data_IF_109528412719
#
_entry.id   IF_109528412719
#
_cell.length_a   1.000
_cell.length_b   1.000
_cell.length_c   1.000
_cell.angle_alpha   90.00
_cell.angle_beta   90.00
_cell.angle_gamma   90.00
#
_symmetry.space_group_name_H-M   'P 1'
#
loop_
_entity.id
_entity.type
_entity.pdbx_description
1 polymer ?
#
# COMPACT_ATOMS: atom_id res chain seq x y z
N UNK A 1 5.41 -12.42 -19.10
CA UNK A 1 6.19 -13.67 -18.10
C UNK A 1 6.22 -13.66 -16.04
N UNK A 2 5.61 -13.93 -15.64
CA UNK A 2 5.57 -13.73 -14.51
C UNK A 2 6.72 -13.34 -13.52
N UNK A 3 7.72 -13.33 -13.66
CA UNK A 3 9.31 -13.03 -13.37
C UNK A 3 9.35 -11.46 -13.66
N UNK A 4 8.75 -11.19 -14.78
CA UNK A 4 8.64 -9.90 -15.09
C UNK A 4 7.45 -9.29 -14.21
N UNK A 5 6.17 -9.60 -14.07
CA UNK A 5 5.32 -8.89 -13.17
C UNK A 5 5.87 -8.75 -11.87
N UNK A 6 6.64 -9.87 -11.09
CA UNK A 6 7.10 -8.95 -10.13
C UNK A 6 7.88 -8.38 -9.65
N UNK A 7 8.81 -8.19 -10.95
CA UNK A 7 9.46 -7.15 -10.88
C UNK A 7 9.31 -5.73 -11.05
N UNK A 8 7.98 -6.02 -12.27
CA UNK A 8 7.13 -4.89 -12.03
C UNK A 8 6.67 -3.95 -10.87
N UNK A 9 6.11 -4.75 -9.83
CA UNK A 9 5.42 -4.69 -8.72
C UNK A 9 6.32 -4.28 -7.43
N UNK A 10 7.76 -4.97 -8.01
CA UNK A 10 9.03 -4.48 -7.53
C UNK A 10 8.87 -2.80 -7.17
N UNK A 11 9.36 -2.58 -8.60
CA UNK A 11 9.40 -1.32 -8.95
C UNK A 11 8.58 -0.13 -8.77
N UNK A 12 7.36 -0.74 -8.23
CA UNK A 12 6.28 0.35 -7.62
C UNK A 12 6.65 0.76 -6.51
N UNK A 13 6.88 -0.72 -5.65
CA UNK A 13 7.04 -0.42 -4.35
C UNK A 13 8.30 0.22 -4.05
N UNK A 14 9.56 0.10 -4.74
CA UNK A 14 10.84 0.86 -4.79
C UNK A 14 10.49 2.44 -5.09
N UNK A 15 9.43 2.97 -6.25
CA UNK A 15 9.30 4.17 -6.65
C UNK A 15 8.82 5.14 -5.23
N UNK A 16 7.72 4.12 -4.52
CA UNK A 16 6.94 4.58 -3.67
C UNK A 16 8.30 5.00 -2.66
N UNK A 17 9.09 4.57 -2.12
CA UNK A 17 10.46 4.43 -0.97
C UNK A 17 11.03 5.64 -1.50
N UNK A 18 11.02 5.87 -2.70
CA UNK A 18 11.95 6.78 -3.27
C UNK A 18 10.91 7.83 -3.62
N UNK A 19 9.91 7.64 -3.06
CA UNK A 19 8.71 9.36 -3.49
C UNK A 19 8.59 9.83 -4.84
N UNK A 20 8.93 8.22 -5.95
CA UNK A 20 8.38 8.71 -7.11
C UNK A 20 7.10 8.39 -7.62
N UNK A 21 5.91 9.28 -7.85
CA UNK A 21 4.77 8.85 -7.51
C UNK A 21 4.27 8.46 -8.92
N UNK A 22 4.67 8.97 -9.88
CA UNK A 22 4.96 8.63 -11.54
C UNK A 22 5.55 7.14 -11.71
N UNK A 23 6.22 6.96 -10.94
CA UNK A 23 6.71 5.62 -11.24
C UNK A 23 6.28 4.72 -10.51
N UNK A 24 5.26 5.16 -9.67
CA UNK A 24 4.41 3.82 -8.79
C UNK A 24 3.16 3.37 -10.02
N UNK A 25 2.96 4.46 -10.84
CA UNK A 25 1.93 3.51 -11.85
C UNK A 25 1.92 3.83 -13.29
N UNK A 26 3.53 3.98 -13.44
CA UNK A 26 3.98 4.13 -14.93
C UNK A 26 3.29 2.60 -15.80
N UNK A 27 3.39 1.78 -14.57
CA UNK A 27 2.88 0.44 -15.48
C UNK A 27 1.47 0.04 -14.80
N UNK A 28 0.61 0.99 -15.01
CA UNK A 28 -0.49 1.02 -14.31
C UNK A 28 -1.37 1.15 -15.56
N UNK A 29 -2.68 0.56 -15.77
CA UNK A 29 -3.72 0.63 -16.89
C UNK A 29 -4.11 2.07 -15.88
N UNK A 30 -4.70 2.78 -17.13
CA UNK A 30 -5.13 3.94 -16.67
C UNK A 30 -6.65 3.43 -16.42
N UNK A 31 -7.25 2.07 -16.56
CA UNK A 31 -8.66 1.90 -15.86
C UNK A 31 -8.47 1.45 -15.17
N UNK A 32 -7.32 1.22 -13.82
CA UNK A 32 -6.66 0.50 -12.61
C UNK A 32 -7.79 0.53 -12.17
N UNK A 33 -8.53 -0.75 -11.12
CA UNK A 33 -9.36 -0.24 -10.07
C UNK A 33 -9.10 -1.46 -9.05
N UNK A 34 -8.51 -0.64 -8.10
CA UNK A 34 -7.78 -0.67 -6.60
C UNK A 34 -8.39 -0.61 -5.68
N UNK A 35 -8.84 -1.72 -4.37
CA UNK A 35 -9.73 -1.39 -3.50
C UNK A 35 -8.29 -2.00 -2.36
N UNK A 36 -8.69 -0.88 -1.19
CA UNK A 36 -8.00 -0.48 0.13
C UNK A 36 -9.09 -1.04 0.81
N UNK A 37 -8.93 -2.51 0.79
CA UNK A 37 -9.95 -3.46 1.76
C UNK A 37 -9.97 -3.04 3.40
N UNK A 38 -9.28 -2.44 3.88
CA UNK A 38 -9.19 -1.79 5.19
C UNK A 38 -9.93 -1.27 5.28
N UNK A 39 -9.77 0.11 4.24
CA UNK A 39 -10.42 1.51 4.33
C UNK A 39 -12.28 1.27 3.55
N UNK A 40 -12.02 0.42 3.02
CA UNK A 40 -13.51 -0.54 2.22
C UNK A 40 -13.50 0.94 0.90
N UNK A 41 -12.47 0.83 0.81
CA UNK A 41 -11.84 2.36 0.07
C UNK A 41 -11.95 1.61 -1.61
N UNK A 42 -12.37 2.54 -2.91
CA UNK A 42 -12.08 1.78 -4.53
C UNK A 42 -11.82 2.71 -4.93
N UNK A 43 -10.40 2.89 -5.95
CA UNK A 43 -9.87 3.84 -6.40
C UNK A 43 -10.04 3.16 -8.17
N UNK A 44 -10.75 4.07 -8.62
CA UNK A 44 -11.22 3.73 -9.98
C UNK A 44 -10.65 3.80 -11.41
N UNK A 45 -9.38 4.39 -10.87
CA UNK A 45 -8.08 5.07 -12.13
C UNK A 45 -7.16 5.40 -11.92
N UNK A 46 -5.93 4.90 -12.48
CA UNK A 46 -4.76 5.19 -12.23
C UNK A 46 -4.36 6.56 -11.17
N UNK A 47 -5.03 7.48 -12.08
CA UNK A 47 -4.92 8.98 -11.23
C UNK A 47 -5.22 8.97 -9.51
N UNK A 48 -6.37 8.31 -9.02
CA UNK A 48 -6.79 7.96 -7.79
C UNK A 48 -5.97 7.13 -6.77
N UNK A 49 -5.41 5.85 -7.85
CA UNK A 49 -4.35 5.15 -7.01
C UNK A 49 -3.12 5.59 -6.49
N UNK A 50 -2.60 6.64 -7.75
CA UNK A 50 -1.43 7.67 -7.45
C UNK A 50 -2.05 8.49 -5.95
N UNK A 51 -2.86 9.34 -5.95
CA UNK A 51 -3.54 10.23 -4.85
C UNK A 51 -3.79 9.54 -4.10
N UNK A 52 -4.05 8.29 -3.92
CA UNK A 52 -4.06 7.52 -2.38
C UNK A 52 -2.38 7.36 -1.91
N UNK A 53 -1.39 6.69 -2.93
CA UNK A 53 -0.22 6.53 -2.63
C UNK A 53 0.19 7.75 -1.42
N UNK A 54 -0.21 9.31 -3.02
CA UNK A 54 0.43 9.87 -2.07
C UNK A 54 -0.13 10.77 -0.23
N UNK A 55 -0.77 9.99 -0.37
CA UNK A 55 -1.95 10.52 1.09
C UNK A 55 -1.12 9.38 1.79
N UNK A 56 -0.51 8.25 2.04
CA UNK A 56 0.28 7.43 2.59
C UNK A 56 1.48 8.17 2.97
N UNK A 57 2.10 8.52 2.19
CA UNK A 57 3.02 9.20 1.81
C UNK A 57 3.11 10.84 2.60
N UNK A 58 1.85 11.43 2.57
CA UNK A 58 2.00 12.98 3.45
C UNK A 58 1.90 12.78 4.85
N UNK A 59 0.96 10.98 5.02
CA UNK A 59 0.34 10.68 6.64
C UNK A 59 1.68 10.32 7.03
N UNK A 60 2.79 9.53 6.32
CA UNK A 60 3.94 9.12 6.96
C UNK A 60 5.21 9.64 5.91
N UNK A 61 5.24 10.66 6.27
CA UNK A 61 6.52 11.42 5.36
C UNK A 61 7.98 10.28 4.75
N UNK A 62 8.68 9.41 6.13
CA UNK A 62 9.73 8.34 5.68
C UNK A 62 9.35 7.55 6.03
N UNK A 63 7.97 7.15 5.46
CA UNK A 63 7.40 5.85 5.30
C UNK A 63 8.02 5.07 4.55
N UNK A 64 8.50 3.71 4.84
CA UNK A 64 8.81 2.64 3.80
C UNK A 64 8.55 1.43 4.03
N UNK A 65 8.36 0.82 2.74
CA UNK A 65 8.28 -0.65 2.50
C UNK A 65 9.34 -1.10 2.80
N UNK A 66 9.30 -2.11 4.09
CA UNK A 66 10.95 -3.14 4.02
C UNK A 66 10.00 -4.17 4.14
N UNK A 67 10.88 -5.11 4.10
CA UNK A 67 11.14 -6.78 4.39
C UNK A 67 10.11 -7.65 2.92
N UNK A 68 9.83 -6.93 1.98
CA UNK A 68 8.82 -7.61 0.80
C UNK A 68 9.14 -8.70 0.49
N UNK A 69 8.13 -9.72 0.46
CA UNK A 69 8.29 -11.29 -0.12
C UNK A 69 7.48 -10.97 -1.32
N UNK A 70 7.61 -11.45 -2.35
CA UNK A 70 7.00 -11.37 -3.75
C UNK A 70 6.48 -13.22 -4.15
N UNK A 71 4.98 -13.39 -4.18
CA UNK A 71 4.70 -14.57 -4.73
C UNK A 71 3.85 -14.37 -5.99
N UNK A 72 4.87 -14.86 -7.12
CA UNK A 72 4.85 -15.07 -8.00
C UNK A 72 3.56 -16.15 -8.69
N UNK A 73 2.33 -15.82 -9.16
CA UNK A 73 1.10 -16.53 -9.74
C UNK A 73 0.60 -16.48 -10.77
N UNK A 74 1.98 -16.26 -11.93
CA UNK A 74 1.66 -15.79 -13.26
C UNK A 74 1.56 -14.42 -13.18
N UNK A 75 -0.14 -14.29 -14.07
CA UNK A 75 -0.40 -12.56 -14.24
C UNK A 75 -1.14 -12.32 -13.01
N UNK A 76 -1.19 -12.89 -11.82
CA UNK A 76 -1.32 -12.30 -10.10
C UNK A 76 0.00 -12.67 -9.55
N UNK A 77 0.59 -11.37 -9.01
CA UNK A 77 1.89 -11.06 -7.82
C UNK A 77 1.03 -11.06 -6.45
N UNK A 78 1.45 -11.82 -5.50
CA UNK A 78 1.24 -11.07 -4.27
C UNK A 78 2.30 -10.76 -3.55
N UNK A 79 2.26 -10.03 -2.59
CA UNK A 79 3.18 -9.16 -1.76
C UNK A 79 2.47 -9.27 -0.42
N UNK A 80 3.65 -9.45 0.46
CA UNK A 80 3.60 -9.22 1.94
C UNK A 80 5.20 -8.46 2.51
N UNK A 81 4.78 -7.26 2.96
CA UNK A 81 5.56 -6.19 3.39
C UNK A 81 5.51 -5.78 4.64
N UNK A 82 6.17 -5.19 5.14
CA UNK A 82 5.74 -4.13 6.73
C UNK A 82 5.64 -2.52 5.69
N UNK A 83 5.07 -1.93 6.19
CA UNK A 83 5.47 -0.58 6.15
C UNK A 83 5.42 0.31 7.76
N UNK A 84 6.26 1.01 7.58
CA UNK A 84 7.51 1.53 8.64
C UNK A 84 7.05 2.97 8.83
N UNK A 85 6.72 3.75 9.81
CA UNK A 85 6.97 5.30 9.38
C UNK A 85 6.31 6.03 10.73
N UNK A 86 6.62 7.39 10.82
CA UNK A 86 6.03 7.63 11.83
C UNK A 86 5.21 8.61 11.41
N UNK A 87 4.01 9.29 12.03
CA UNK A 87 2.47 9.57 11.96
C UNK A 87 3.08 10.83 11.98
N UNK A 88 3.70 11.78 11.18
CA UNK A 88 3.70 13.02 11.16
C UNK A 88 2.97 14.20 10.15
N UNK A 89 1.77 13.39 9.68
CA UNK A 89 1.08 14.34 8.99
C UNK A 89 -0.22 13.37 9.12
N UNK A 90 -1.53 14.12 8.17
CA UNK A 90 -3.08 14.05 8.75
C UNK A 90 -2.88 12.60 7.87
N UNK A 91 -4.07 11.59 8.87
CA UNK A 91 -4.70 10.13 8.40
C UNK A 91 -5.76 10.56 8.10
N UNK A 92 -6.39 11.00 6.89
CA UNK A 92 -8.05 11.30 6.04
C UNK A 92 -7.80 11.97 7.35
N UNK A 93 -8.94 12.16 7.74
CA UNK A 93 -9.73 13.61 9.31
C UNK A 93 -8.83 13.43 10.50
N UNK A 94 -8.11 12.43 10.45
CA UNK A 94 -7.31 11.92 11.99
C UNK A 94 -6.09 12.97 11.80
N UNK A 95 -6.04 13.94 12.77
CA UNK A 95 -4.90 14.36 13.38
C UNK A 95 -3.29 13.70 13.23
N UNK A 96 -2.09 14.34 12.86
CA UNK A 96 -0.99 13.25 13.48
C UNK A 96 -0.58 13.46 14.98
N UNK A 97 0.05 12.27 15.14
CA UNK A 97 -0.15 12.18 16.70
C UNK A 97 1.83 11.95 17.07
N UNK A 98 2.67 11.81 16.06
CA UNK A 98 3.85 11.75 15.94
C UNK A 98 3.90 10.03 16.42
N UNK A 99 3.18 9.37 16.83
CA UNK A 99 3.68 8.02 16.68
C UNK A 99 4.13 6.66 15.74
N UNK A 100 5.11 6.28 16.15
CA UNK A 100 5.97 4.91 14.88
C UNK A 100 4.34 4.32 14.35
N UNK A 101 4.21 3.78 13.56
CA UNK A 101 3.58 2.68 12.41
C UNK A 101 4.69 1.49 12.07
N UNK A 102 4.24 0.10 12.14
CA UNK A 102 4.62 -0.77 11.76
C UNK A 102 3.61 -1.98 11.16
N UNK A 103 2.92 -1.87 10.77
CA UNK A 103 2.06 -2.60 9.99
C UNK A 103 2.49 -3.55 8.96
N UNK A 104 2.00 -5.20 8.32
CA UNK A 104 1.42 -6.12 8.24
C UNK A 104 1.05 -5.67 7.05
N UNK A 105 1.18 -5.29 5.57
CA UNK A 105 0.20 -5.59 4.33
C UNK A 105 0.72 -6.64 3.65
N UNK A 106 -0.70 -6.98 3.01
CA UNK A 106 -0.52 -7.64 1.85
C UNK A 106 -1.40 -7.58 0.61
N UNK A 107 -0.62 -7.20 -0.37
CA UNK A 107 -1.41 -6.47 -1.62
C UNK A 107 -1.44 -7.69 -2.67
N UNK A 108 -2.44 -7.54 -3.65
CA UNK A 108 -2.49 -9.07 -4.55
C UNK A 108 -2.98 -7.99 -5.79
N UNK A 109 -2.07 -8.12 -7.05
CA UNK A 109 -2.45 -7.37 -8.25
C UNK A 109 -2.16 -8.28 -9.11
N UNK A 110 -2.97 -7.83 -10.05
CA UNK A 110 -3.55 -8.73 -11.60
C UNK A 110 -2.86 -7.58 -12.76
N UNK A 111 -2.01 -8.41 -13.38
CA UNK A 111 -1.69 -7.97 -14.39
C UNK A 111 -2.33 -8.35 -15.63
N UNK A 112 -2.18 -7.27 -16.90
CA UNK A 112 -2.68 -8.17 -18.59
C UNK A 112 -1.29 -8.27 -19.13
N UNK A 113 -1.48 -8.65 -20.17
CA UNK A 113 -0.84 -9.71 -20.94
C UNK A 113 0.66 -8.42 -21.44
N UNK A 114 0.37 -7.52 -21.45
CA UNK A 114 1.84 -6.30 -21.69
C UNK A 114 2.36 -5.85 -20.42
N UNK A 115 1.64 -6.96 -19.09
CA UNK A 115 2.41 -6.36 -17.48
C UNK A 115 2.31 -5.25 -17.46
N UNK A 116 1.31 -4.64 -17.32
CA UNK A 116 0.52 -3.53 -16.76
C UNK A 116 -0.61 -3.92 -15.65
N UNK A 117 -0.77 -3.43 -14.74
CA UNK A 117 -1.55 -3.59 -13.38
C UNK A 117 -2.71 -3.50 -13.71
N UNK A 118 -3.83 -4.20 -14.06
CA UNK A 118 -5.55 -4.22 -14.14
C UNK A 118 -5.89 -3.44 -13.15
N UNK A 119 -6.12 -4.93 -11.96
CA UNK A 119 -6.72 -4.75 -10.70
C UNK A 119 -5.65 -5.43 -9.11
N UNK A 120 -6.62 -4.79 -8.66
CA UNK A 120 -5.79 -4.93 -7.61
C UNK A 120 -6.42 -4.56 -6.06
N UNK A 121 -5.39 -5.13 -4.23
CA UNK A 121 -5.76 -4.31 -3.42
C UNK A 121 -4.49 -4.56 -2.75
N UNK A 122 -5.32 -4.34 -1.24
CA UNK A 122 -4.44 -4.37 0.12
C UNK A 122 -5.06 -5.02 0.91
N UNK A 123 -4.59 -5.39 1.98
CA UNK A 123 -5.01 -5.95 3.05
C UNK A 123 -4.66 -5.37 3.91
N UNK A 124 -4.79 -4.73 4.92
CA UNK A 124 -4.11 -4.64 6.45
C UNK A 124 -4.89 -4.67 7.33
N UNK A 125 -4.67 -4.47 8.64
CA UNK A 125 -5.32 -4.49 9.99
C UNK A 125 -5.67 -2.82 10.68
N UNK A 126 -6.50 -2.54 9.96
CA UNK A 126 -6.73 -1.07 10.25
C UNK A 126 -7.54 -1.02 12.09
N UNK A 127 -7.78 -1.97 12.75
CA UNK A 127 -7.82 -1.95 14.47
C UNK A 127 -5.99 -1.52 14.80
N UNK A 128 -5.05 -2.66 14.18
CA UNK A 128 -3.62 -2.21 14.72
C UNK A 128 -3.28 -1.21 14.19
N UNK A 129 -3.66 -0.47 13.30
CA UNK A 129 -2.54 1.13 12.96
C UNK A 129 -3.81 1.75 13.61
N UNK A 130 -4.94 1.85 13.67
CA UNK A 130 -5.40 2.83 15.02
C UNK A 130 -4.91 3.09 16.03
N UNK A 131 -4.81 1.80 16.67
CA UNK A 131 -3.81 1.49 18.20
C UNK A 131 -2.51 1.83 18.42
N UNK A 132 -1.56 1.76 17.03
CA UNK A 132 -0.29 2.02 16.98
C UNK A 132 0.14 3.55 16.73
N UNK A 133 -1.05 4.37 16.52
CA UNK A 133 -1.55 5.84 16.32
C UNK A 133 -1.86 6.07 17.22
N UNK A 134 -2.82 5.75 17.87
CA UNK A 134 -3.07 6.29 19.49
C UNK A 134 -4.45 6.73 19.84
N UNK A 135 -5.18 6.54 18.47
CA UNK A 135 -6.53 6.89 18.03
C UNK A 135 -7.66 5.70 18.94
N UNK A 136 -7.24 5.07 18.97
CA UNK A 136 -8.38 3.91 19.52
C UNK A 136 -7.05 3.13 20.44
N UNK A 137 -8.06 2.70 21.61
CA UNK A 137 -7.22 2.33 22.96
C UNK A 137 -7.15 0.16 22.08
N UNK A 138 -6.02 0.15 22.62
CA UNK A 138 -6.01 -1.42 22.22
C UNK A 138 -7.33 -2.61 23.49
N UNK A 139 -7.81 -3.26 22.76
CA UNK A 139 -8.79 -3.93 23.36
C UNK A 139 -8.12 -5.58 24.58
N UNK A 140 -8.03 -5.33 25.49
CA UNK A 140 -7.61 -6.22 26.76
C UNK A 140 -7.39 -7.68 26.49
N UNK A 141 -6.17 -7.87 26.07
CA UNK A 141 -5.85 -9.19 25.49
C UNK A 141 -6.86 -10.20 26.78
N UNK A 142 -7.46 -11.27 26.55
CA UNK A 142 -7.41 -12.90 27.18
C UNK A 142 -6.44 -13.49 27.56
N UNK A 143 -6.14 -13.19 28.53
CA UNK A 143 -4.28 -13.79 29.29
C UNK A 143 -4.62 -15.48 29.10
#
# INVERSE_FOLDING_TARGET
MSAKNVEMLRAAHESWNGRDFQGIVRNAAEGLVYTDQAQTLTLNNRDKFREWTEAWAKAFSEGRITNPEYIDAADVVVAQFTVEGTNDGPFGSLKPTGRKMSLAFCEVCHFDKQGRIVSGGCYYDQYTLLTQLGHIEPLATAA
#
